data_IF_638095221470
#
_entry.id   IF_638095221470
#
_cell.length_a   1.000
_cell.length_b   1.000
_cell.length_c   1.000
_cell.angle_alpha   90.00
_cell.angle_beta   90.00
_cell.angle_gamma   90.00
#
_symmetry.space_group_name_H-M   'P 1'
#
loop_
_entity.id
_entity.type
_entity.pdbx_description
1 polymer ?
#
# COMPACT_ATOMS: atom_id res chain seq x y z
N UNK A 1 -4.35 40.07 14.51
CA UNK A 1 -4.07 38.68 14.34
C UNK A 1 -4.11 37.61 15.27
N UNK A 2 -3.60 37.70 16.31
CA UNK A 2 -3.20 36.60 17.66
C UNK A 2 -4.82 36.13 18.34
N UNK A 3 -6.32 37.14 17.81
CA UNK A 3 -7.43 36.72 19.30
C UNK A 3 -8.50 35.68 18.25
N UNK A 4 -8.28 35.37 17.06
CA UNK A 4 -8.91 34.79 16.58
C UNK A 4 -8.03 32.90 16.41
N UNK A 5 -6.82 32.84 16.20
CA UNK A 5 -6.98 31.71 16.17
C UNK A 5 -6.15 30.95 17.44
N UNK A 6 -6.71 31.97 18.66
CA UNK A 6 -6.89 31.35 20.16
C UNK A 6 -7.75 30.76 20.19
N UNK A 7 -9.15 31.11 19.38
CA UNK A 7 -10.56 30.71 19.77
C UNK A 7 -10.83 30.36 19.27
N UNK A 8 -10.53 29.65 18.22
CA UNK A 8 -10.33 28.37 17.50
C UNK A 8 -9.68 27.23 18.21
N UNK A 9 -8.05 27.29 18.56
CA UNK A 9 -7.91 26.39 19.15
C UNK A 9 -8.67 26.10 20.47
N UNK A 10 -8.82 26.54 21.44
CA UNK A 10 -9.87 26.54 22.29
C UNK A 10 -11.93 25.94 21.99
N UNK A 11 -12.11 26.22 21.31
CA UNK A 11 -13.37 25.39 20.65
C UNK A 11 -13.06 23.81 19.64
N UNK A 12 -11.47 23.81 19.04
CA UNK A 12 -11.35 22.55 19.11
C UNK A 12 -10.75 21.53 20.23
N UNK A 13 -10.68 22.13 21.36
CA UNK A 13 -10.58 21.68 22.71
C UNK A 13 -11.84 20.47 22.99
N UNK A 14 -12.09 21.80 23.25
CA UNK A 14 -13.91 21.81 23.82
C UNK A 14 -14.75 20.72 23.38
N UNK A 15 -14.46 20.85 22.32
CA UNK A 15 -14.95 19.80 20.76
C UNK A 15 -14.34 18.27 21.25
N UNK A 16 -12.87 18.19 20.99
CA UNK A 16 -12.35 17.36 21.69
C UNK A 16 -12.94 16.29 22.99
N UNK A 17 -12.79 17.16 23.94
CA UNK A 17 -13.55 16.94 25.65
C UNK A 17 -14.89 16.10 25.44
N UNK A 18 -16.17 16.75 24.65
CA UNK A 18 -16.94 16.40 24.83
C UNK A 18 -17.22 15.17 23.87
N UNK A 19 -16.34 14.82 22.92
CA UNK A 19 -16.04 13.33 22.33
C UNK A 19 -15.66 11.96 23.37
N UNK A 20 -14.71 12.50 24.18
CA UNK A 20 -13.72 11.79 25.13
C UNK A 20 -15.20 11.47 26.12
N UNK A 21 -16.01 12.60 26.89
CA UNK A 21 -16.80 11.90 27.29
C UNK A 21 -17.80 11.65 27.42
N UNK A 22 -18.67 11.23 25.89
CA UNK A 22 -19.42 11.17 25.69
C UNK A 22 -19.27 9.36 25.03
N UNK A 23 -17.93 8.92 24.89
CA UNK A 23 -17.28 7.67 24.40
C UNK A 23 -17.42 7.45 26.05
N UNK A 24 -16.50 7.59 27.19
CA UNK A 24 -17.11 7.55 28.24
C UNK A 24 -17.79 7.06 28.84
N UNK A 25 -18.69 7.93 28.67
CA UNK A 25 -20.33 7.49 29.21
C UNK A 25 -20.99 6.24 28.48
N UNK A 26 -20.58 5.61 27.33
CA UNK A 26 -21.00 4.95 26.64
C UNK A 26 -20.36 3.42 27.12
N UNK A 27 -18.87 3.36 27.55
CA UNK A 27 -18.83 2.33 28.51
C UNK A 27 -19.07 1.90 29.37
N UNK A 28 -19.18 3.20 30.66
CA UNK A 28 -19.89 3.16 31.89
C UNK A 28 -21.28 2.60 31.50
N UNK A 29 -22.24 2.76 30.76
CA UNK A 29 -24.03 2.34 30.49
C UNK A 29 -23.86 0.53 30.31
N UNK A 30 -22.43 0.20 29.32
CA UNK A 30 -22.53 -0.84 29.08
C UNK A 30 -22.12 -2.24 29.99
N UNK A 31 -20.92 -1.80 30.80
CA UNK A 31 -20.49 -2.12 32.23
C UNK A 31 -21.57 -2.37 33.09
N UNK A 32 -22.65 -1.31 33.52
CA UNK A 32 -23.60 -1.18 34.24
C UNK A 32 -24.95 -2.34 33.36
N UNK A 33 -24.98 -2.88 32.44
CA UNK A 33 -26.36 -3.28 31.97
C UNK A 33 -25.94 -5.33 32.25
N UNK A 34 -24.60 -5.36 32.00
CA UNK A 34 -23.41 -6.86 32.46
C UNK A 34 -24.35 -7.46 33.71
N UNK A 35 -24.05 -6.44 34.66
CA UNK A 35 -23.71 -6.80 35.96
C UNK A 35 -24.77 -6.98 36.64
N UNK A 36 -26.33 -6.80 36.12
CA UNK A 36 -27.37 -6.87 36.77
C UNK A 36 -27.80 -8.45 36.74
N UNK A 37 -28.03 -9.20 35.50
CA UNK A 37 -28.20 -10.33 35.31
C UNK A 37 -27.74 -11.64 35.88
N UNK A 38 -26.54 -11.12 36.87
CA UNK A 38 -25.78 -12.33 37.27
C UNK A 38 -26.80 -12.56 38.78
N UNK A 39 -27.64 -12.36 39.68
CA UNK A 39 -27.96 -12.41 40.95
C UNK A 39 -29.51 -13.04 40.25
N UNK A 40 -30.12 -13.20 39.42
CA UNK A 40 -31.46 -13.76 39.51
C UNK A 40 -31.57 -15.01 38.63
N UNK A 41 -30.53 -15.88 38.26
CA UNK A 41 -30.56 -17.44 38.32
C UNK A 41 -31.07 -17.82 37.61
N UNK A 42 -31.46 -17.07 36.41
CA UNK A 42 -32.48 -17.37 35.54
C UNK A 42 -31.60 -17.90 34.05
N UNK A 43 -31.61 -18.91 33.48
CA UNK A 43 -30.94 -19.93 32.47
C UNK A 43 -31.05 -19.08 31.47
N UNK A 44 -29.90 -18.76 30.36
CA UNK A 44 -29.87 -18.78 29.22
C UNK A 44 -30.53 -18.88 28.10
N UNK A 45 -31.63 -18.37 27.70
CA UNK A 45 -32.07 -18.90 26.33
C UNK A 45 -31.54 -19.17 25.21
N UNK A 46 -31.81 -20.82 24.83
CA UNK A 46 -31.20 -21.19 23.44
C UNK A 46 -31.22 -20.15 22.18
N UNK A 47 -30.00 -19.52 22.28
CA UNK A 47 -30.03 -18.52 20.47
C UNK A 47 -29.63 -19.54 19.17
N UNK A 48 -30.30 -20.11 19.25
CA UNK A 48 -30.76 -20.71 17.47
C UNK A 48 -29.65 -19.96 16.32
N UNK A 49 -29.35 -20.27 15.70
CA UNK A 49 -28.60 -19.91 14.91
C UNK A 49 -29.76 -19.15 13.58
N UNK A 50 -29.35 -18.05 13.38
CA UNK A 50 -30.34 -16.89 12.40
C UNK A 50 -30.74 -18.44 11.37
N UNK A 51 -31.96 -18.74 10.89
CA UNK A 51 -32.26 -19.47 9.37
C UNK A 51 -31.34 -18.79 8.25
N UNK A 52 -30.76 -19.76 7.79
CA UNK A 52 -30.18 -19.88 6.43
C UNK A 52 -30.80 -18.77 5.77
N UNK A 53 -30.48 -17.45 5.32
CA UNK A 53 -30.65 -17.00 4.08
C UNK A 53 -30.58 -17.97 2.67
N UNK A 54 -31.75 -18.61 2.71
CA UNK A 54 -31.78 -19.05 1.32
C UNK A 54 -31.91 -17.79 0.29
N UNK A 55 -30.52 -17.20 -0.50
CA UNK A 55 -31.45 -16.60 -1.74
C UNK A 55 -32.52 -17.00 -2.40
N UNK A 56 -33.55 -16.35 -2.38
CA UNK A 56 -34.94 -16.81 -3.37
C UNK A 56 -34.51 -16.77 -4.88
N UNK A 57 -34.11 -18.27 -5.43
CA UNK A 57 -33.90 -18.17 -6.89
C UNK A 57 -34.85 -17.15 -7.52
N UNK A 58 -34.32 -16.05 -7.62
CA UNK A 58 -34.51 -15.14 -8.70
C UNK A 58 -34.88 -15.64 -10.16
N UNK A 59 -35.24 -16.50 -10.57
CA UNK A 59 -35.41 -17.18 -12.46
C UNK A 59 -34.45 -15.87 -13.25
N UNK A 60 -33.88 -16.37 -13.81
CA UNK A 60 -33.14 -16.32 -14.63
C UNK A 60 -33.86 -15.16 -15.91
N UNK A 61 -34.25 -13.34 -15.50
CA UNK A 61 -34.70 -12.72 -16.49
C UNK A 61 -33.69 -11.47 -16.57
N UNK A 62 -32.11 -11.88 -16.44
CA UNK A 62 -30.93 -11.20 -16.63
C UNK A 62 -30.04 -11.35 -17.77
N UNK A 63 -30.43 -12.67 -18.67
CA UNK A 63 -30.15 -12.62 -20.01
C UNK A 63 -30.35 -12.68 -21.06
N UNK A 64 -31.61 -11.63 -21.25
CA UNK A 64 -32.88 -11.10 -22.11
C UNK A 64 -32.29 -9.78 -22.23
N UNK A 65 -31.62 -9.42 -21.07
CA UNK A 65 -31.51 -7.77 -21.27
C UNK A 65 -30.04 -7.64 -21.98
N UNK A 66 -28.81 -8.64 -21.68
CA UNK A 66 -27.75 -8.88 -22.44
C UNK A 66 -27.60 -9.08 -23.88
N UNK A 67 -28.54 -9.79 -24.32
CA UNK A 67 -28.43 -10.32 -25.64
C UNK A 67 -29.07 -9.27 -26.27
N UNK A 68 -30.44 -8.32 -25.66
CA UNK A 68 -30.78 -7.50 -26.60
C UNK A 68 -30.22 -6.24 -27.00
N UNK A 69 -29.14 -5.98 -26.08
CA UNK A 69 -28.44 -5.29 -25.75
C UNK A 69 -27.10 -5.32 -26.92
N UNK A 70 -26.17 -6.58 -27.15
CA UNK A 70 -25.23 -6.76 -28.00
C UNK A 70 -26.12 -7.43 -29.67
N UNK A 71 -27.44 -7.50 -29.08
CA UNK A 71 -28.32 -7.37 -30.78
C UNK A 71 -27.54 -6.34 -31.85
N UNK A 72 -27.65 -5.04 -31.18
CA UNK A 72 -26.96 -3.60 -31.81
C UNK A 72 -25.50 -3.53 -31.51
N UNK A 73 -24.82 -4.01 -30.22
CA UNK A 73 -23.82 -3.46 -29.30
C UNK A 73 -22.67 -4.69 -29.72
N UNK A 74 -23.23 -6.18 -30.29
CA UNK A 74 -22.13 -6.93 -30.21
C UNK A 74 -21.42 -7.26 -31.74
N UNK A 75 -22.13 -6.69 -32.59
CA UNK A 75 -20.85 -6.75 -33.73
C UNK A 75 -20.47 -5.43 -34.42
N UNK A 76 -19.83 -5.52 -35.35
CA UNK A 76 -18.79 -4.53 -35.99
C UNK A 76 -19.66 -3.09 -36.52
N UNK A 77 -19.12 -2.21 -36.61
CA UNK A 77 -19.78 -1.31 -37.31
C UNK A 77 -20.19 -0.01 -36.69
N UNK A 78 -20.71 0.11 -35.72
CA UNK A 78 -21.54 1.11 -34.94
C UNK A 78 -20.41 1.85 -34.28
N UNK A 79 -20.31 3.12 -34.27
CA UNK A 79 -19.55 4.45 -33.98
C UNK A 79 -20.31 5.39 -33.53
N UNK A 80 -19.46 5.87 -32.68
CA UNK A 80 -20.34 7.39 -32.03
C UNK A 80 -19.04 8.24 -32.35
N UNK A 81 -19.68 9.29 -33.42
CA UNK A 81 -19.14 10.17 -33.16
C UNK A 81 -18.74 12.15 -32.49
N UNK A 82 -18.14 12.13 -31.77
CA UNK A 82 -18.01 13.67 -30.93
C UNK A 82 -18.22 14.62 -31.29
N UNK A 83 -19.03 15.84 -30.28
CA UNK A 83 -18.44 16.79 -31.09
C UNK A 83 -17.05 17.49 -30.97
N UNK A 84 -16.46 16.69 -30.22
CA UNK A 84 -14.59 16.84 -30.47
C UNK A 84 -13.99 16.62 -31.67
N UNK A 85 -14.68 15.43 -32.68
CA UNK A 85 -14.14 14.79 -33.59
C UNK A 85 -13.79 13.76 -33.06
N UNK A 86 -13.65 13.13 -31.96
CA UNK A 86 -13.28 11.92 -32.19
C UNK A 86 -14.29 10.82 -32.41
N UNK A 87 -13.90 9.61 -32.75
CA UNK A 87 -14.97 8.78 -33.40
C UNK A 87 -14.78 7.55 -32.54
N UNK A 88 -15.62 7.12 -32.15
CA UNK A 88 -15.17 5.72 -30.97
C UNK A 88 -16.07 4.63 -31.52
N UNK A 89 -15.58 3.49 -31.63
CA UNK A 89 -16.24 1.99 -31.85
C UNK A 89 -17.14 2.03 -30.70
N UNK A 90 -18.01 1.19 -31.09
CA UNK A 90 -19.26 1.21 -29.91
C UNK A 90 -19.70 -0.49 -29.29
N UNK A 91 -18.09 -1.02 -30.51
CA UNK A 91 -18.41 -2.80 -30.23
C UNK A 91 -18.44 -3.39 -28.81
N UNK A 92 -19.09 -3.84 -28.10
CA UNK A 92 -18.94 -4.71 -27.00
C UNK A 92 -18.34 -6.22 -27.86
N UNK A 93 -17.23 -6.81 -27.46
CA UNK A 93 -17.10 -8.04 -27.87
C UNK A 93 -18.02 -9.23 -26.65
N UNK A 94 -18.65 -9.99 -27.57
CA UNK A 94 -19.96 -10.79 -26.36
C UNK A 94 -19.28 -11.47 -25.58
N UNK A 95 -17.98 -12.38 -26.43
CA UNK A 95 -17.02 -13.78 -25.65
C UNK A 95 -16.03 -12.66 -24.48
N UNK A 96 -15.07 -11.75 -24.62
CA UNK A 96 -14.42 -11.05 -23.34
C UNK A 96 -15.43 -10.36 -22.74
N UNK A 97 -16.81 -9.76 -23.03
CA UNK A 97 -17.47 -9.46 -21.94
C UNK A 97 -17.93 -10.97 -20.92
N UNK A 98 -18.46 -11.61 -21.38
CA UNK A 98 -18.83 -12.92 -20.90
C UNK A 98 -17.68 -13.65 -20.02
N UNK A 99 -16.53 -13.83 -20.83
CA UNK A 99 -15.68 -14.03 -19.70
C UNK A 99 -15.05 -13.08 -18.44
N UNK A 100 -15.50 -11.53 -18.41
CA UNK A 100 -15.25 -10.45 -17.21
C UNK A 100 -15.62 -11.13 -16.13
N UNK A 101 -15.16 -10.55 -15.50
CA UNK A 101 -15.88 -10.86 -13.53
C UNK A 101 -17.15 -10.17 -13.63
N UNK A 102 -17.76 -9.19 -14.31
CA UNK A 102 -19.29 -9.26 -14.30
C UNK A 102 -20.12 -10.03 -15.44
N UNK A 103 -19.34 -9.99 -16.51
CA UNK A 103 -20.48 -10.63 -17.49
C UNK A 103 -21.13 -11.73 -17.49
N UNK A 104 -20.93 -12.57 -15.78
CA UNK A 104 -22.01 -13.50 -15.53
C UNK A 104 -22.72 -13.17 -14.15
N UNK A 105 -22.53 -11.64 -14.05
CA UNK A 105 -23.57 -11.63 -12.70
C UNK A 105 -24.42 -9.93 -12.58
N UNK A 106 -23.71 -9.27 -13.79
CA UNK A 106 -24.15 -8.07 -14.16
C UNK A 106 -25.30 -8.01 -15.39
N UNK A 107 -26.14 -7.32 -15.42
CA UNK A 107 -26.77 -6.47 -17.06
C UNK A 107 -26.08 -5.33 -17.69
N UNK A 108 -26.38 -5.24 -18.64
CA UNK A 108 -25.64 -3.78 -19.18
C UNK A 108 -25.88 -2.76 -18.35
N UNK A 109 -27.53 -2.82 -17.98
CA UNK A 109 -28.10 -1.74 -17.68
C UNK A 109 -27.94 -1.12 -15.89
N UNK A 110 -27.02 -2.16 -15.41
CA UNK A 110 -26.64 -2.07 -14.18
C UNK A 110 -25.31 -1.05 -13.67
N UNK A 111 -24.83 -1.18 -14.94
CA UNK A 111 -23.94 -0.01 -15.40
C UNK A 111 -23.98 1.23 -16.16
N UNK A 112 -24.63 1.13 -17.14
CA UNK A 112 -25.39 2.25 -17.78
C UNK A 112 -26.76 2.44 -17.70
N UNK A 113 -26.79 2.62 -16.19
CA UNK A 113 -27.94 2.99 -15.77
C UNK A 113 -29.21 4.58 -15.98
N UNK A 114 -28.35 5.46 -17.11
CA UNK A 114 -29.02 6.15 -17.53
C UNK A 114 -30.07 5.35 -18.76
N UNK A 115 -30.01 4.43 -19.32
CA UNK A 115 -30.78 3.77 -20.33
C UNK A 115 -32.04 3.32 -19.73
N UNK A 116 -33.05 3.51 -20.42
CA UNK A 116 -34.42 3.29 -20.10
C UNK A 116 -35.12 3.20 -21.23
N UNK A 117 -34.75 3.23 -22.00
CA UNK A 117 -35.77 2.95 -23.39
C UNK A 117 -34.44 2.17 -24.48
N UNK A 118 -35.35 0.91 -25.28
CA UNK A 118 -34.17 0.43 -26.43
C UNK A 118 -34.34 0.48 -27.66
N UNK A 119 -34.71 1.22 -28.72
CA UNK A 119 -33.20 1.96 -28.68
C UNK A 119 -33.20 3.16 -27.93
N UNK A 120 -31.90 3.50 -27.50
CA UNK A 120 -31.92 4.72 -26.77
C UNK A 120 -31.01 6.35 -27.58
N UNK A 121 -31.47 7.05 -26.81
CA UNK A 121 -30.16 8.54 -27.34
C UNK A 121 -29.55 8.35 -27.09
N UNK A 122 -28.98 8.88 -28.27
CA UNK A 122 -27.24 9.30 -27.88
C UNK A 122 -26.75 10.30 -26.40
N UNK A 123 -25.87 10.39 -26.16
CA UNK A 123 -25.31 11.04 -24.82
C UNK A 123 -24.57 12.12 -25.05
N UNK A 124 -25.42 13.14 -24.54
CA UNK A 124 -24.83 14.58 -25.07
C UNK A 124 -23.59 15.09 -23.96
N UNK A 125 -22.57 14.66 -24.40
CA UNK A 125 -21.50 14.57 -24.18
C UNK A 125 -20.05 15.54 -25.38
N UNK A 126 -19.49 16.10 -25.02
CA UNK A 126 -18.46 16.37 -26.09
C UNK A 126 -17.11 15.86 -26.38
N UNK A 127 -16.62 14.87 -25.65
CA UNK A 127 -15.48 13.69 -26.03
C UNK A 127 -15.82 12.39 -25.33
N UNK A 128 -15.18 11.44 -25.82
CA UNK A 128 -14.98 9.82 -25.07
C UNK A 128 -14.35 9.79 -23.73
N UNK A 129 -13.44 11.35 -23.32
CA UNK A 129 -13.22 11.16 -22.05
C UNK A 129 -14.42 11.98 -20.84
N UNK A 130 -15.16 12.45 -21.30
CA UNK A 130 -16.26 13.36 -20.60
C UNK A 130 -17.21 12.11 -20.16
N UNK A 131 -17.52 11.72 -21.72
CA UNK A 131 -18.08 10.10 -20.96
C UNK A 131 -17.97 9.53 -19.82
N UNK A 132 -16.39 9.02 -20.01
CA UNK A 132 -15.87 8.26 -19.05
C UNK A 132 -15.52 9.01 -17.97
N UNK A 133 -15.28 9.98 -17.60
CA UNK A 133 -15.54 11.05 -15.96
C UNK A 133 -16.72 11.20 -15.93
N UNK A 134 -17.98 10.93 -16.44
CA UNK A 134 -19.61 11.41 -16.01
C UNK A 134 -19.96 9.43 -15.77
N UNK A 135 -19.00 8.92 -15.98
CA UNK A 135 -20.38 7.39 -16.04
C UNK A 135 -18.61 6.87 -14.83
N UNK A 136 -17.88 7.33 -14.09
CA UNK A 136 -16.80 6.96 -13.27
C UNK A 136 -17.66 6.62 -11.41
N UNK A 137 -18.81 7.49 -11.52
CA UNK A 137 -19.36 7.61 -10.17
C UNK A 137 -20.24 6.37 -10.45
N UNK A 138 -20.51 5.40 -11.50
CA UNK A 138 -21.22 4.14 -11.44
C UNK A 138 -20.37 2.90 -10.85
N UNK A 139 -19.18 2.98 -10.74
CA UNK A 139 -18.36 1.99 -10.01
C UNK A 139 -18.94 1.73 -8.73
N UNK A 140 -19.23 3.22 -7.68
CA UNK A 140 -19.51 3.68 -6.62
C UNK A 140 -20.17 2.84 -6.11
N UNK A 141 -21.26 2.20 -6.52
CA UNK A 141 -22.71 1.49 -6.15
C UNK A 141 -22.25 -0.05 -5.47
N UNK A 142 -21.31 0.03 -6.20
CA UNK A 142 -21.20 -1.31 -5.67
C UNK A 142 -19.53 -1.70 -5.12
N UNK A 143 -18.75 -1.14 -5.92
CA UNK A 143 -17.08 -0.77 -4.96
C UNK A 143 -17.38 0.06 -4.09
N UNK A 144 -18.00 0.72 -3.18
CA UNK A 144 -18.02 1.86 -2.30
C UNK A 144 -16.50 2.09 -1.95
N UNK A 145 -16.23 0.93 -1.13
CA UNK A 145 -14.96 0.93 -0.48
C UNK A 145 -13.65 1.22 -0.83
N UNK A 146 -13.95 0.45 -2.42
CA UNK A 146 -12.51 1.15 -3.48
C UNK A 146 -12.86 2.61 -3.81
N UNK A 147 -13.76 3.00 -3.73
CA UNK A 147 -14.49 4.29 -4.23
C UNK A 147 -13.88 5.33 -3.57
N UNK A 148 -13.88 5.03 -2.19
CA UNK A 148 -13.95 5.70 -0.39
C UNK A 148 -12.24 6.23 -0.75
N UNK A 149 -11.60 4.83 -0.84
CA UNK A 149 -9.88 4.89 -0.59
C UNK A 149 -9.43 6.12 -1.59
N UNK A 150 -9.55 6.21 -3.27
CA UNK A 150 -9.66 6.76 -4.05
C UNK A 150 -9.10 8.31 -3.39
N UNK A 151 -10.57 8.49 -3.24
CA UNK A 151 -10.62 10.10 -2.39
C UNK A 151 -9.51 10.39 -2.29
N UNK A 152 -8.63 9.76 -1.44
CA UNK A 152 -7.28 10.71 -0.97
C UNK A 152 -6.27 10.07 -1.52
N UNK A 153 -6.58 9.94 -2.86
CA UNK A 153 -5.26 9.82 -3.61
C UNK A 153 -4.26 10.85 -4.58
N UNK A 154 -3.23 11.14 -5.15
CA UNK A 154 -2.67 11.68 -5.89
C UNK A 154 -3.75 12.17 -6.98
N UNK A 155 -3.83 10.54 -7.51
CA UNK A 155 -4.89 10.96 -8.85
C UNK A 155 -6.40 11.60 -8.86
N UNK A 156 -6.69 11.34 -7.45
CA UNK A 156 -8.31 12.13 -7.24
C UNK A 156 -8.07 13.99 -7.27
N UNK A 157 -6.80 13.82 -6.25
CA UNK A 157 -6.38 15.11 -6.61
C UNK A 157 -6.26 16.25 -7.28
N UNK A 158 -5.69 15.44 -8.36
CA UNK A 158 -5.37 15.98 -9.93
C UNK A 158 -6.86 15.98 -10.45
N UNK A 159 -7.57 14.62 -10.76
CA UNK A 159 -8.87 15.28 -11.22
C UNK A 159 -9.37 15.78 -10.84
N UNK A 160 -10.04 16.48 -9.29
CA UNK A 160 -10.58 17.19 -8.47
C UNK A 160 -10.18 18.76 -8.62
N UNK A 161 -9.00 18.96 -9.39
CA UNK A 161 -8.53 20.21 -9.70
C UNK A 161 -8.32 20.46 -11.14
N UNK A 162 -9.93 19.72 -11.72
CA UNK A 162 -10.12 19.80 -13.27
C UNK A 162 -8.73 19.40 -14.02
N UNK A 163 -8.03 18.60 -14.14
CA UNK A 163 -7.07 17.95 -14.97
C UNK A 163 -7.76 16.57 -15.18
N UNK A 164 -8.33 16.57 -16.08
CA UNK A 164 -9.01 15.77 -17.23
C UNK A 164 -8.71 14.77 -17.49
N UNK A 165 -6.67 14.44 -17.70
CA UNK A 165 -6.27 13.72 -17.82
C UNK A 165 -5.59 12.21 -16.73
N UNK A 166 -6.13 12.97 -15.49
CA UNK A 166 -6.28 11.91 -14.20
C UNK A 166 -6.83 10.96 -14.42
N UNK A 167 -6.33 9.31 -13.89
CA UNK A 167 -6.99 8.13 -14.45
C UNK A 167 -8.57 7.81 -13.22
N UNK A 168 -9.36 7.30 -13.86
CA UNK A 168 -10.73 7.03 -13.05
C UNK A 168 -10.77 5.50 -13.00
N UNK A 169 -11.40 5.22 -12.61
CA UNK A 169 -11.82 2.98 -12.18
C UNK A 169 -11.50 2.49 -14.50
N UNK A 170 -12.29 3.03 -14.99
CA UNK A 170 -11.86 2.75 -16.68
C UNK A 170 -10.36 2.50 -17.17
N UNK A 171 -10.08 3.66 -17.06
CA UNK A 171 -8.26 3.71 -17.16
C UNK A 171 -7.76 2.58 -16.96
N UNK A 172 -8.06 2.38 -15.46
CA UNK A 172 -6.95 0.89 -14.52
C UNK A 172 -7.45 -0.38 -14.92
N UNK A 173 -8.81 -0.37 -15.16
CA UNK A 173 -9.56 -2.06 -15.10
C UNK A 173 -10.16 -2.12 -16.56
N UNK A 174 -10.41 -1.31 -17.97
CA UNK A 174 -11.42 -1.33 -18.85
C UNK A 174 -12.77 -0.97 -18.04
N UNK A 175 -13.47 -1.15 -19.26
CA UNK A 175 -15.62 -1.09 -18.74
C UNK A 175 -15.63 -2.60 -19.80
N UNK A 176 -15.53 -3.07 -20.26
CA UNK A 176 -16.28 -4.52 -20.52
C UNK A 176 -15.37 -5.50 -20.19
N UNK A 177 -14.17 -5.78 -20.54
CA UNK A 177 -13.00 -6.52 -20.10
C UNK A 177 -12.78 -6.57 -18.48
N UNK A 178 -13.59 -6.30 -18.03
CA UNK A 178 -12.77 -6.36 -16.81
C UNK A 178 -12.28 -7.35 -16.11
N UNK A 179 -11.10 -7.23 -15.89
CA UNK A 179 -10.56 -9.06 -15.04
C UNK A 179 -10.31 -9.03 -13.69
N UNK A 180 -9.96 -10.16 -13.36
CA UNK A 180 -9.57 -10.40 -12.11
C UNK A 180 -8.24 -9.68 -11.35
N UNK A 181 -8.82 -9.27 -10.01
CA UNK A 181 -7.40 -7.87 -9.82
C UNK A 181 -6.47 -9.07 -9.34
N UNK A 182 -5.21 -8.51 -10.43
CA UNK A 182 -4.14 -8.87 -10.17
C UNK A 182 -3.26 -9.96 -10.77
N UNK A 183 -4.51 -10.23 -11.90
CA UNK A 183 -3.83 -11.18 -13.37
C UNK A 183 -4.40 -10.79 -14.33
N UNK A 184 -3.45 -11.10 -15.43
CA UNK A 184 -1.85 -11.49 -15.05
C UNK A 184 -1.17 -10.38 -14.35
N UNK A 185 -0.17 -10.26 -13.46
CA UNK A 185 0.16 -9.39 -12.80
C UNK A 185 1.33 -8.49 -13.13
N UNK A 186 1.61 -8.93 -14.21
CA UNK A 186 2.63 -8.25 -15.50
C UNK A 186 1.02 -6.70 -15.67
N UNK A 187 0.32 -7.17 -15.60
CA UNK A 187 -1.16 -6.45 -16.48
C UNK A 187 -0.94 -4.76 -15.82
N UNK A 188 -0.42 -5.28 -14.53
CA UNK A 188 -0.42 -4.05 -13.99
C UNK A 188 0.44 -2.77 -13.99
N UNK A 189 1.59 -3.07 -13.99
CA UNK A 189 2.91 -2.82 -14.51
C UNK A 189 2.60 -1.71 -16.51
N UNK A 190 1.89 -2.54 -16.75
CA UNK A 190 1.76 -2.50 -18.08
C UNK A 190 0.49 -1.04 -18.20
N UNK A 191 -0.43 -1.24 -17.54
CA UNK A 191 -1.75 -0.42 -17.19
C UNK A 191 -1.05 1.25 -16.71
N UNK A 192 0.08 0.70 -15.54
CA UNK A 192 0.80 2.37 -15.34
C UNK A 192 1.35 3.45 -16.53
N UNK A 193 2.35 1.96 -17.35
CA UNK A 193 2.68 2.61 -18.52
C UNK A 193 2.67 3.04 -19.47
N UNK A 194 0.85 3.31 -19.27
CA UNK A 194 -0.15 4.01 -20.39
C UNK A 194 0.38 5.52 -20.30
N UNK A 195 0.08 5.81 -19.22
CA UNK A 195 0.93 7.38 -18.51
C UNK A 195 2.00 7.23 -18.11
N UNK A 196 2.43 6.52 -17.46
CA UNK A 196 3.62 6.92 -17.06
C UNK A 196 5.16 6.12 -17.55
N UNK A 197 4.89 6.27 -19.00
CA UNK A 197 5.75 5.48 -19.91
C UNK A 197 7.41 5.69 -19.06
N UNK A 198 8.02 6.74 -18.84
CA UNK A 198 9.31 6.81 -18.76
C UNK A 198 9.57 6.34 -17.33
N UNK A 199 8.98 6.32 -16.79
CA UNK A 199 9.26 5.46 -15.16
C UNK A 199 9.28 4.18 -15.55
N UNK A 200 8.21 3.55 -16.16
CA UNK A 200 7.83 2.20 -16.55
C UNK A 200 9.16 1.91 -17.59
N UNK A 201 9.63 2.45 -18.44
CA UNK A 201 11.17 2.39 -18.90
C UNK A 201 11.78 1.92 -17.77
N UNK A 202 12.51 2.71 -16.90
CA UNK A 202 13.33 2.57 -15.82
C UNK A 202 12.86 0.94 -15.33
N UNK A 203 12.01 0.90 -14.94
CA UNK A 203 11.24 -0.20 -14.09
C UNK A 203 10.99 -1.36 -14.63
N UNK A 204 11.38 -1.36 -16.16
CA UNK A 204 11.66 -2.52 -16.93
C UNK A 204 13.06 -2.98 -17.00
N UNK A 205 13.54 -1.93 -16.25
CA UNK A 205 15.58 -2.27 -16.82
C UNK A 205 15.85 -2.81 -15.33
N UNK A 206 15.02 -2.43 -14.28
CA UNK A 206 15.69 -3.07 -12.63
C UNK A 206 15.40 -4.47 -12.67
N UNK A 207 15.90 -4.93 -11.86
CA UNK A 207 16.00 -6.48 -11.18
C UNK A 207 14.13 -7.08 -11.30
N UNK A 208 13.57 -5.84 -10.08
CA UNK A 208 11.71 -6.32 -10.37
C UNK A 208 11.54 -6.51 -12.14
N UNK A 209 11.41 -5.69 -12.32
CA UNK A 209 10.83 -5.18 -13.38
C UNK A 209 11.09 -6.11 -14.72
N UNK A 210 12.58 -6.47 -15.01
CA UNK A 210 12.82 -7.45 -15.70
C UNK A 210 12.48 -8.39 -15.46
N UNK A 211 12.70 -9.46 -14.07
CA UNK A 211 11.81 -10.72 -13.69
C UNK A 211 10.32 -10.79 -13.83
N UNK A 212 9.55 -9.72 -13.86
CA UNK A 212 8.22 -9.93 -13.66
C UNK A 212 7.53 -9.83 -15.49
N UNK A 213 8.34 -8.93 -16.33
CA UNK A 213 8.32 -9.09 -17.30
C UNK A 213 8.87 -9.91 -18.76
N UNK A 214 9.97 -10.39 -17.94
CA UNK A 214 10.55 -11.18 -18.61
C UNK A 214 10.26 -12.99 -18.54
N UNK A 215 10.50 -13.21 -17.47
CA UNK A 215 10.31 -14.32 -16.82
C UNK A 215 9.16 -14.82 -15.77
N UNK A 216 8.18 -14.14 -16.46
CA UNK A 216 6.78 -14.27 -15.43
C UNK A 216 7.09 -14.26 -13.95
N UNK A 217 7.99 -14.03 -12.89
CA UNK A 217 7.62 -13.87 -12.06
C UNK A 217 7.14 -13.31 -11.15
N UNK A 218 6.12 -13.75 -10.56
CA UNK A 218 5.07 -12.78 -9.85
C UNK A 218 5.34 -12.76 -8.13
N UNK A 219 6.87 -13.53 -7.70
CA UNK A 219 7.15 -13.24 -6.32
C UNK A 219 8.25 -11.55 -6.57
N UNK A 220 7.99 -11.02 -7.45
CA UNK A 220 8.48 -9.77 -7.24
C UNK A 220 7.25 -8.46 -7.25
N UNK A 221 7.93 -7.16 -6.73
CA UNK A 221 7.16 -6.28 -6.72
C UNK A 221 6.25 -5.80 -8.18
N UNK A 222 5.45 -5.16 -8.26
CA UNK A 222 5.20 -3.96 -9.60
C UNK A 222 4.32 -2.72 -8.51
N UNK A 223 4.23 -1.84 -9.72
CA UNK A 223 3.80 -0.49 -9.28
C UNK A 223 2.98 -0.59 -7.86
N UNK A 224 2.16 -1.39 -7.74
CA UNK A 224 0.98 -1.27 -6.78
C UNK A 224 1.40 -1.76 -5.63
N UNK A 225 2.76 -2.72 -5.07
CA UNK A 225 3.11 -3.20 -4.00
C UNK A 225 3.70 -1.90 -3.72
N UNK A 226 4.39 -1.03 -4.39
CA UNK A 226 5.00 0.02 -3.89
C UNK A 226 4.57 1.49 -3.29
N UNK A 227 3.29 1.86 -4.28
CA UNK A 227 2.85 3.07 -4.67
C UNK A 227 0.94 2.55 -4.17
N UNK A 228 0.72 1.56 -3.35
CA UNK A 228 -1.01 0.76 -3.88
C UNK A 228 -1.71 0.99 -4.89
N UNK A 229 -2.95 0.80 -5.30
CA UNK A 229 -3.68 1.37 -6.40
C UNK A 229 -4.77 2.28 -6.64
N UNK A 230 -5.79 2.24 -5.21
CA UNK A 230 -6.89 2.85 -4.57
C UNK A 230 -6.60 3.90 -3.71
N UNK A 231 -4.87 3.82 -2.92
CA UNK A 231 -5.05 5.27 -2.18
C UNK A 231 -3.32 5.56 -2.60
N UNK A 232 -3.10 5.75 -3.88
CA UNK A 232 -1.78 6.56 -4.17
C UNK A 232 -1.52 7.40 -3.25
N UNK A 233 -0.57 7.48 -2.32
CA UNK A 233 0.24 9.12 -1.86
C UNK A 233 0.96 9.54 -3.03
N UNK A 234 1.49 10.74 -2.43
CA UNK A 234 2.19 11.26 -3.13
C UNK A 234 3.94 11.13 -2.72
N UNK A 235 4.27 10.51 -3.89
CA UNK A 235 5.94 9.84 -3.08
C UNK A 235 7.22 10.89 -2.85
N UNK A 236 7.00 11.97 -3.31
CA UNK A 236 7.28 13.25 -2.91
C UNK A 236 7.47 13.75 -1.18
N UNK A 237 6.30 12.93 -0.72
CA UNK A 237 5.82 13.52 0.69
C UNK A 237 6.94 12.75 1.51
N UNK A 238 7.28 13.74 3.11
CA UNK A 238 7.98 13.08 3.97
C UNK A 238 7.47 11.85 4.60
N UNK A 239 6.05 11.60 4.40
CA UNK A 239 5.75 10.31 5.03
C UNK A 239 6.13 9.43 4.20
N UNK A 240 5.55 9.52 3.11
CA UNK A 240 5.90 8.05 1.72
C UNK A 240 7.26 7.88 2.21
N UNK A 241 8.23 8.92 2.37
CA UNK A 241 9.73 8.57 2.13
C UNK A 241 9.87 7.32 3.77
N UNK A 242 9.79 7.74 4.98
CA UNK A 242 9.95 7.30 6.14
C UNK A 242 9.43 5.70 6.39
N UNK A 243 8.04 5.42 5.12
CA UNK A 243 7.57 4.51 5.02
C UNK A 243 8.49 3.01 4.30
N UNK A 244 9.26 3.86 3.00
CA UNK A 244 10.46 2.98 2.50
C UNK A 244 10.76 1.94 2.93
N UNK A 245 10.90 1.82 4.28
CA UNK A 245 12.11 0.58 4.52
C UNK A 245 10.94 -0.84 4.73
N UNK A 246 10.05 -0.22 5.18
CA UNK A 246 8.83 -1.41 5.67
C UNK A 246 7.97 -1.66 4.24
N UNK A 247 7.92 -0.89 3.12
CA UNK A 247 7.93 -1.43 1.64
C UNK A 247 8.83 -2.35 1.21
N UNK A 248 9.99 -2.27 1.54
CA UNK A 248 11.06 -3.05 0.93
C UNK A 248 11.20 -4.08 1.73
N UNK A 249 10.60 -4.47 3.35
CA UNK A 249 10.92 -5.58 3.98
C UNK A 249 9.74 -6.68 3.86
N UNK A 250 8.60 -5.84 3.59
CA UNK A 250 6.92 -6.62 2.66
C UNK A 250 8.09 -8.02 1.86
N UNK A 251 9.08 -7.58 1.31
CA UNK A 251 9.26 -8.75 0.40
C UNK A 251 10.85 -9.65 1.41
N UNK A 252 11.50 -8.40 1.51
CA UNK A 252 12.87 -8.58 1.77
C UNK A 252 13.43 -9.07 3.45
N UNK A 253 12.11 -8.93 4.27
CA UNK A 253 12.67 -9.58 5.22
C UNK A 253 11.24 -10.88 5.14
N UNK A 254 10.53 -11.41 4.33
CA UNK A 254 9.84 -12.36 4.27
C UNK A 254 10.91 -13.75 3.88
N UNK A 255 11.11 -14.57 4.87
CA UNK A 255 11.66 -15.68 4.85
C UNK A 255 11.49 -16.94 3.97
N UNK A 256 10.33 -17.24 3.93
CA UNK A 256 9.44 -18.22 3.07
C UNK A 256 10.33 -17.57 1.26
N UNK A 257 9.96 -16.49 1.31
CA UNK A 257 10.00 -15.71 -0.13
C UNK A 257 11.54 -15.78 -0.47
N UNK A 258 12.55 -15.21 0.29
CA UNK A 258 13.54 -14.90 0.24
C UNK A 258 14.66 -16.00 0.20
N UNK A 259 14.31 -17.39 0.44
CA UNK A 259 15.04 -18.48 0.91
C UNK A 259 14.82 -18.98 -0.97
N UNK A 260 13.70 -18.98 -0.86
CA UNK A 260 13.88 -19.51 -2.46
C UNK A 260 15.07 -18.57 -3.63
N UNK A 261 15.26 -17.60 -3.36
CA UNK A 261 16.28 -16.52 -4.10
C UNK A 261 17.66 -16.42 -3.59
N UNK A 262 17.97 -17.16 -2.36
CA UNK A 262 19.35 -17.24 -1.65
C UNK A 262 19.58 -15.92 -1.00
N UNK A 263 18.39 -14.82 -0.62
CA UNK A 263 18.51 -13.72 -0.53
C UNK A 263 18.19 -13.56 1.36
N UNK A 264 19.66 -13.02 1.93
CA UNK A 264 19.35 -12.62 3.23
C UNK A 264 17.60 -11.90 4.00
N UNK A 265 17.41 -12.43 4.63
CA UNK A 265 16.47 -11.86 5.50
C UNK A 265 16.92 -10.27 6.63
N UNK A 266 17.87 -11.03 6.88
CA UNK A 266 18.68 -9.85 7.75
C UNK A 266 18.88 -8.46 7.64
N UNK A 267 18.09 -7.92 6.31
CA UNK A 267 18.72 -6.59 5.32
C UNK A 267 17.82 -5.29 6.22
N UNK A 268 16.50 -5.84 6.67
CA UNK A 268 15.69 -4.68 7.41
C UNK A 268 16.35 -4.85 9.03
N UNK A 269 16.80 -5.68 9.64
CA UNK A 269 17.21 -5.55 11.44
C UNK A 269 18.55 -4.82 11.07
N UNK A 270 19.70 -5.22 10.39
CA UNK A 270 20.90 -5.13 9.77
C UNK A 270 20.89 -3.19 9.74
N UNK A 271 20.18 -2.76 8.68
CA UNK A 271 19.68 -1.42 8.30
C UNK A 271 19.03 -0.52 9.71
N UNK A 272 17.99 -0.88 10.37
CA UNK A 272 17.95 -1.11 11.84
C UNK A 272 18.47 -0.76 12.79
N UNK A 273 19.99 -1.35 12.69
CA UNK A 273 20.54 -1.31 13.49
C UNK A 273 21.79 -0.43 13.30
N UNK A 274 21.50 -0.01 12.11
CA UNK A 274 22.60 1.10 11.60
C UNK A 274 22.30 2.75 11.66
N UNK A 275 22.96 3.84 12.03
CA UNK A 275 22.48 5.17 12.16
C UNK A 275 21.89 5.80 11.42
N UNK A 276 21.26 5.35 10.38
CA UNK A 276 20.41 5.90 9.17
C UNK A 276 18.93 5.08 9.89
N UNK A 277 18.78 3.85 9.50
CA UNK A 277 17.63 3.40 9.98
C UNK A 277 17.32 3.83 11.61
N UNK A 278 18.28 3.39 12.37
CA UNK A 278 17.88 3.95 13.80
C UNK A 278 17.37 5.81 13.81
N UNK A 279 18.11 6.09 12.87
CA UNK A 279 17.19 7.55 12.80
C UNK A 279 15.94 7.66 12.39
N UNK A 280 15.67 7.27 10.85
CA UNK A 280 14.52 6.86 10.54
C UNK A 280 13.41 6.32 11.69
N UNK A 281 13.54 5.01 12.30
CA UNK A 281 13.00 4.99 13.61
C UNK A 281 12.59 5.91 14.45
N UNK A 282 13.47 7.03 15.10
CA UNK A 282 12.78 7.94 15.83
C UNK A 282 11.98 8.79 15.63
N UNK A 283 12.72 9.37 14.27
CA UNK A 283 12.05 10.67 13.34
C UNK A 283 10.51 9.78 13.28
N UNK A 284 9.78 8.05 12.93
CA UNK A 284 8.56 7.97 12.82
C UNK A 284 8.32 8.19 14.15
N UNK A 285 8.73 7.69 15.10
CA UNK A 285 8.14 7.68 16.40
C UNK A 285 7.75 9.28 16.99
N UNK A 286 8.32 9.96 16.51
CA UNK A 286 8.42 11.49 17.21
C UNK A 286 7.43 12.12 16.44
N UNK A 287 6.85 11.83 14.80
CA UNK A 287 6.14 12.70 13.77
C UNK A 287 6.73 13.63 13.53
N UNK A 288 8.84 13.36 13.52
CA UNK A 288 9.28 14.56 12.36
C UNK A 288 9.07 14.15 11.12
N UNK A 289 8.51 15.12 10.54
CA UNK A 289 8.68 15.52 8.61
C UNK A 289 9.47 15.97 7.77
N UNK A 290 10.84 16.07 8.39
CA UNK A 290 11.69 16.92 7.63
C UNK A 290 12.62 15.78 6.98
N UNK A 291 12.69 16.07 5.52
CA UNK A 291 13.27 15.32 4.47
C UNK A 291 14.87 15.32 4.45
N UNK A 292 15.69 16.34 5.12
CA UNK A 292 16.56 16.39 5.28
C UNK A 292 17.13 15.57 6.01
N UNK A 293 18.36 14.76 5.49
CA UNK A 293 19.63 13.93 6.22
C UNK A 293 19.69 12.95 6.54
N UNK A 294 18.64 11.66 5.83
CA UNK A 294 18.79 9.87 6.50
C UNK A 294 18.33 9.31 5.20
N UNK A 295 19.59 8.85 4.69
CA UNK A 295 19.20 7.48 4.04
C UNK A 295 18.31 6.84 4.30
N UNK A 296 17.42 6.08 3.18
CA UNK A 296 16.87 4.82 2.97
C UNK A 296 16.59 4.40 2.10
N UNK A 297 16.60 3.06 1.92
CA UNK A 297 16.65 1.80 1.07
C UNK A 297 17.22 2.36 -0.57
N UNK A 298 16.06 3.30 -0.83
CA UNK A 298 16.08 4.06 -2.29
C UNK A 298 17.19 4.95 -2.62
N UNK A 299 17.98 5.32 -1.73
CA UNK A 299 19.07 6.43 -1.85
C UNK A 299 20.31 5.50 -2.31
N UNK A 300 20.53 4.36 -1.46
CA UNK A 300 21.67 3.58 -2.08
C UNK A 300 21.00 2.95 -3.19
N UNK A 301 20.03 2.17 -3.14
CA UNK A 301 19.68 0.70 -3.85
C UNK A 301 18.59 1.23 -5.67
N UNK A 302 18.01 2.68 -5.35
CA UNK A 302 17.82 3.01 -6.50
C UNK A 302 16.20 3.12 -6.23
N UNK A 303 15.72 3.68 -7.09
CA UNK A 303 13.76 4.03 -7.00
C UNK A 303 13.10 3.08 -8.01
N UNK A 304 13.25 3.14 -9.43
CA UNK A 304 12.51 2.21 -10.21
C UNK A 304 13.86 1.90 -11.12
N UNK A 305 15.24 1.86 -10.79
CA UNK A 305 15.96 1.33 -11.34
C UNK A 305 16.74 0.13 -11.11
N UNK A 306 16.32 -0.33 -9.90
CA UNK A 306 16.97 -1.23 -9.16
C UNK A 306 18.13 -1.95 -9.56
N UNK A 307 19.36 -2.37 -9.53
CA UNK A 307 20.14 -3.03 -10.00
C UNK A 307 20.75 -4.31 -8.99
N UNK A 308 20.99 -5.59 -9.65
CA UNK A 308 21.63 -6.27 -8.57
C UNK A 308 22.98 -5.76 -7.83
N UNK A 309 23.13 -6.31 -6.33
CA UNK A 309 24.11 -5.81 -5.81
C UNK A 309 25.39 -5.91 -6.10
N UNK A 310 25.65 -6.81 -6.84
CA UNK A 310 26.85 -7.49 -7.94
C UNK A 310 27.75 -6.88 -9.02
N UNK A 311 26.61 -6.13 -9.59
CA UNK A 311 26.69 -5.78 -11.39
C UNK A 311 27.09 -4.18 -11.64
N UNK A 312 27.42 -3.93 -12.45
CA UNK A 312 28.70 -3.19 -12.71
C UNK A 312 27.50 -1.50 -12.69
N UNK A 313 26.54 -1.71 -13.04
CA UNK A 313 25.22 -0.51 -12.87
C UNK A 313 24.98 -0.30 -11.58
N UNK A 314 25.17 -1.09 -10.42
CA UNK A 314 24.89 -0.82 -9.17
C UNK A 314 25.70 0.59 -8.02
N UNK A 315 24.30 1.27 -7.86
CA UNK A 315 24.42 2.05 -6.97
C UNK A 315 25.77 1.43 -5.33
N UNK A 316 25.02 0.30 -5.10
CA UNK A 316 25.62 -0.51 -3.78
C UNK A 316 27.38 -1.12 -4.17
N UNK A 317 27.73 -1.19 -5.35
CA UNK A 317 28.71 -2.14 -5.44
C UNK A 317 29.84 -1.33 -4.90
N UNK A 318 31.16 -1.64 -3.75
CA UNK A 318 31.67 -1.00 -3.68
C UNK A 318 32.48 0.41 -4.13
N UNK A 319 32.79 -0.05 -5.68
CA UNK A 319 33.35 0.89 -6.39
C UNK A 319 32.51 2.23 -6.47
N UNK A 320 31.40 2.12 -6.15
CA UNK A 320 30.28 3.56 -6.89
C UNK A 320 30.23 3.60 -5.08
N UNK A 321 29.46 2.90 -4.43
CA UNK A 321 29.49 3.50 -2.58
C UNK A 321 29.84 4.79 -1.86
N UNK A 322 31.24 5.31 -2.45
CA UNK A 322 32.09 6.82 -1.80
C UNK A 322 31.03 7.40 -2.60
N UNK A 323 30.46 7.50 -4.01
CA UNK A 323 29.68 8.74 -4.58
C UNK A 323 28.57 8.29 -4.37
N UNK A 324 27.92 7.58 -3.50
CA UNK A 324 26.59 7.34 -3.11
C UNK A 324 26.79 8.01 -1.90
N UNK A 325 27.99 7.83 -0.95
CA UNK A 325 27.60 8.43 0.51
C UNK A 325 28.07 9.95 0.37
N UNK A 326 28.72 10.25 -0.57
CA UNK A 326 29.33 11.70 -0.94
C UNK A 326 27.68 12.81 -1.03
N UNK A 327 26.56 12.44 -1.48
CA UNK A 327 25.50 13.30 -1.63
C UNK A 327 25.34 13.73 -0.14
N UNK A 328 25.26 12.86 0.62
CA UNK A 328 25.13 13.33 2.08
C UNK A 328 26.20 13.97 3.32
N UNK A 329 27.50 12.88 3.04
CA UNK A 329 28.17 12.92 3.71
C UNK A 329 29.80 13.70 2.76
N UNK A 330 30.41 15.09 2.92
CA UNK A 330 30.87 15.42 1.79
C UNK A 330 32.21 14.94 1.48
N UNK A 331 33.41 16.02 1.94
CA UNK A 331 34.50 14.85 1.24
C UNK A 331 34.84 13.96 2.02
N UNK A 332 34.19 12.83 1.99
CA UNK A 332 34.51 11.30 2.67
C UNK A 332 35.39 10.31 1.65
N UNK A 333 36.43 10.17 2.11
CA UNK A 333 37.69 9.31 1.90
C UNK A 333 36.94 7.95 0.75
N UNK A 334 37.85 7.24 0.17
CA UNK A 334 37.26 6.10 -0.13
C UNK A 334 37.46 5.04 0.68
N UNK A 335 37.95 4.95 1.87
CA UNK A 335 38.00 4.08 3.13
C UNK A 335 36.62 4.20 3.93
N UNK A 336 36.02 5.62 3.69
CA UNK A 336 34.59 5.94 4.34
C UNK A 336 33.54 4.69 4.25
N UNK A 337 32.86 4.41 3.21
CA UNK A 337 32.23 2.88 3.19
C UNK A 337 32.37 1.78 4.15
N UNK A 338 33.98 1.46 4.14
CA UNK A 338 34.40 0.50 4.92
C UNK A 338 34.11 0.08 6.55
N UNK A 339 33.78 1.66 6.99
CA UNK A 339 33.69 1.46 8.33
C UNK A 339 31.96 1.00 8.35
N UNK A 340 31.45 0.76 7.91
CA UNK A 340 29.46 0.41 7.44
C UNK A 340 29.87 -1.36 7.09
N UNK A 341 29.43 -2.01 7.34
CA UNK A 341 29.07 -3.44 7.93
C UNK A 341 28.53 -4.09 6.60
N UNK A 342 27.72 -2.71 5.60
CA UNK A 342 26.51 -3.34 4.45
C UNK A 342 25.68 -3.49 5.57
N UNK A 343 24.24 -4.97 5.00
CA UNK A 343 23.13 -5.03 5.44
C UNK A 343 23.39 -6.84 5.56
N UNK A 344 25.37 -6.88 5.97
CA UNK A 344 25.61 -8.51 6.54
C UNK A 344 25.60 -8.40 7.85
N UNK A 345 25.34 -10.01 8.41
CA UNK A 345 25.58 -10.31 9.94
C UNK A 345 26.71 -10.20 10.05
N UNK A 346 27.12 -9.60 11.47
CA UNK A 346 28.49 -10.45 11.33
C UNK A 346 29.01 -11.37 11.64
N UNK A 347 30.02 -12.21 11.22
CA UNK A 347 30.29 -13.76 11.71
C UNK A 347 31.55 -13.96 11.31
N UNK A 348 32.29 -14.97 12.30
CA UNK A 348 33.64 -15.83 11.95
C UNK A 348 34.57 -15.26 10.68
N UNK A 349 33.56 -15.42 9.44
CA UNK A 349 34.09 -15.53 8.40
C UNK A 349 34.07 -14.28 7.47
N UNK A 350 32.62 -13.45 8.03
CA UNK A 350 32.28 -11.95 7.88
C UNK A 350 32.52 -11.05 9.00
N UNK A 351 33.36 -9.93 8.52
CA UNK A 351 33.91 -9.35 9.87
C UNK A 351 33.91 -9.65 11.41
N UNK A 352 35.15 -10.45 11.72
CA UNK A 352 35.53 -11.37 12.74
C UNK A 352 35.26 -10.38 13.99
N UNK A 353 36.33 -9.39 13.63
CA UNK A 353 36.09 -8.91 15.10
C UNK A 353 35.32 -7.95 15.38
N UNK A 354 34.13 -7.40 14.74
CA UNK A 354 32.76 -7.04 15.19
C UNK A 354 32.02 -8.25 15.66
N UNK A 355 32.19 -9.66 15.35
CA UNK A 355 31.22 -10.36 15.55
C UNK A 355 31.89 -10.96 17.26
N UNK A 356 33.35 -10.97 17.00
CA UNK A 356 34.04 -11.20 18.58
C UNK A 356 33.45 -10.17 19.61
N UNK A 357 33.69 -8.96 19.64
CA UNK A 357 33.02 -7.76 19.98
C UNK A 357 32.10 -7.58 20.74
N UNK A 358 30.69 -8.06 19.21
CA UNK A 358 29.59 -8.63 19.89
C UNK A 358 29.11 -9.57 20.63
N UNK A 359 30.03 -10.65 20.80
CA UNK A 359 30.11 -11.80 21.87
C UNK A 359 30.47 -11.87 23.29
N UNK A 360 31.46 -10.61 23.17
CA UNK A 360 31.56 -10.46 24.49
C UNK A 360 30.90 -9.54 25.29
N UNK A 361 30.43 -8.43 24.87
CA UNK A 361 29.37 -7.54 24.95
C UNK A 361 28.45 -8.49 24.98
N UNK A 362 27.49 -9.44 24.58
CA UNK A 362 26.34 -10.38 24.73
C UNK A 362 27.04 -11.55 26.12
N UNK A 363 28.28 -11.04 26.42
CA UNK A 363 28.56 -12.22 27.54
C UNK A 363 28.42 -11.47 28.70
N UNK A 364 29.43 -10.38 28.86
CA UNK A 364 30.04 -9.60 29.83
C UNK A 364 28.51 -8.97 30.35
N UNK A 365 27.53 -8.22 29.52
CA UNK A 365 26.83 -6.66 30.21
C UNK A 365 26.14 -8.00 31.07
N UNK A 366 25.26 -8.86 30.66
CA UNK A 366 24.86 -9.67 31.46
C UNK A 366 25.48 -9.87 32.73
N UNK A 367 26.90 -10.81 32.75
CA UNK A 367 27.39 -10.91 33.65
C UNK A 367 27.65 -9.74 35.14
N UNK A 368 27.85 -8.82 34.27
CA UNK A 368 28.09 -7.50 35.64
C UNK A 368 26.73 -7.27 35.85
N UNK A 369 25.94 -7.25 35.12
CA UNK A 369 24.13 -6.85 35.32
C UNK A 369 24.03 -7.61 36.59
N UNK A 370 24.21 -9.34 36.32
CA UNK A 370 23.38 -10.45 36.99
C UNK A 370 24.78 -10.34 38.37
N UNK A 371 26.35 -9.88 38.78
CA UNK A 371 26.76 -9.87 39.30
C UNK A 371 25.86 -8.58 40.47
N UNK A 372 25.95 -7.20 39.89
CA UNK A 372 24.88 -6.31 40.43
C UNK A 372 23.92 -6.49 41.05
N UNK A 373 23.32 -7.04 40.51
CA UNK A 373 21.55 -7.71 41.19
C UNK A 373 22.00 -8.59 42.61
N UNK A 374 22.92 -9.77 42.24
CA UNK A 374 23.11 -10.37 43.46
C UNK A 374 24.05 -10.05 44.29
N UNK A 375 24.95 -8.80 44.40
CA UNK A 375 25.17 -8.14 45.53
C UNK A 375 24.49 -7.39 45.89
N UNK A 376 23.48 -6.74 45.09
CA UNK A 376 21.81 -5.67 46.35
C UNK A 376 21.67 -7.51 47.31
N UNK A 377 21.15 -8.46 46.09
CA UNK A 377 20.38 -9.03 46.96
C UNK A 377 20.78 -9.85 48.56
N UNK A 378 22.12 -9.46 48.16
CA UNK A 378 22.76 -10.60 49.73
C UNK A 378 23.34 -9.54 50.40
N UNK A 379 23.19 -7.83 50.01
CA UNK A 379 23.24 -6.69 50.54
C UNK A 379 21.77 -6.63 51.61
N UNK A 380 20.96 -6.88 51.17
CA UNK A 380 19.48 -6.94 51.28
C UNK A 380 19.46 -7.80 52.03
N UNK A 381 19.48 -9.25 51.89
CA UNK A 381 19.23 -10.30 52.77
C UNK A 381 20.46 -10.04 53.81
N UNK A 382 21.29 -9.59 53.92
CA UNK A 382 22.50 -9.39 55.17
C UNK A 382 21.65 -8.12 56.12
N UNK A 383 20.84 -7.35 55.55
CA UNK A 383 20.38 -6.02 56.53
C UNK A 383 19.24 -7.30 56.84
N UNK A 384 18.16 -7.97 56.25
CA UNK A 384 17.15 -8.81 57.34
C UNK A 384 17.78 -9.54 57.72
N UNK A 385 18.54 -10.45 57.91
CA UNK A 385 18.91 -11.58 58.73
C UNK A 385 20.10 -10.88 59.79
N UNK A 386 20.87 -10.01 60.04
CA UNK A 386 21.47 -9.12 61.00
C UNK A 386 20.86 -8.73 61.89
N UNK A 387 19.56 -9.30 62.37
CA UNK A 387 19.10 -8.09 63.64
C UNK A 387 20.09 -7.75 64.96
#
# INVERSE_FOLDING_TARGET
>A
MGIAEALISRLGSLRRMKRWLWQRRRILCLAAGGAAMVLLGLPPLPVGPPPPFFPQAVAASGQSDVEACLGCHGSDGLTLSFPSGETVSLLVNPQKFATSVHGRILNCTDCHTGIQEVPHPQPKVKSHREYSLAQYESCKRCHFANYTKTLDSVHFDLMSRGDVRAPVCMDCHGAHDIRKAGEPRARISQTCARCHGEINESYSRSVHGKAILNGENSDVPVCTDCHQSHSIEDPRTASFRLRIPELCATCHSNKALMKKYGISTAVLDTYLEDFHGMTIALYRKEGVTNRALQAVCTDCHGIHDIQPTAGPGSLVMKANLVKVCQRCHGNVSENFPAAWLSHYEPSPKKFPLVYYVKLLYRIFIPFVIGGLILHIALHVWRMATNR
#
